data_IF_749134080180
#
_entry.id   IF_749134080180
#
_cell.length_a   1.000
_cell.length_b   1.000
_cell.length_c   1.000
_cell.angle_alpha   90.00
_cell.angle_beta   90.00
_cell.angle_gamma   90.00
#
_symmetry.space_group_name_H-M   'P 1'
#
loop_
_entity.id
_entity.type
_entity.pdbx_description
1 polymer ?
#
# COMPACT_ATOMS: atom_id res chain seq x y z
N UNK A 1 -46.69 -39.68 -5.05
CA UNK A 1 -46.67 -38.56 -4.03
C UNK A 1 -44.56 -38.59 -4.01
N UNK A 2 -44.16 -38.64 -5.11
CA UNK A 2 -42.72 -38.44 -4.67
C UNK A 2 -41.89 -37.67 -5.54
N UNK A 3 -42.54 -36.92 -6.17
CA UNK A 3 -42.03 -35.86 -6.94
C UNK A 3 -41.31 -34.59 -6.13
N UNK A 4 -42.25 -34.13 -4.85
CA UNK A 4 -41.86 -33.27 -3.84
C UNK A 4 -40.55 -33.42 -3.19
N UNK A 5 -40.14 -34.39 -3.06
CA UNK A 5 -39.04 -34.97 -2.30
C UNK A 5 -37.59 -34.76 -3.02
N UNK A 6 -37.67 -35.37 -4.21
CA UNK A 6 -36.86 -35.15 -5.37
C UNK A 6 -36.37 -33.84 -5.27
N UNK A 7 -37.90 -32.77 -5.89
CA UNK A 7 -37.39 -31.22 -6.02
C UNK A 7 -36.79 -30.68 -5.09
N UNK A 8 -37.18 -31.31 -3.45
CA UNK A 8 -36.55 -30.20 -2.25
C UNK A 8 -34.92 -30.65 -1.49
N UNK A 9 -34.88 -32.20 -2.03
CA UNK A 9 -33.66 -32.41 -1.70
C UNK A 9 -32.43 -31.85 -2.59
N UNK A 10 -32.58 -31.34 -3.88
CA UNK A 10 -32.46 -30.49 -5.50
C UNK A 10 -32.17 -29.24 -5.20
N UNK A 11 -33.42 -28.79 -4.62
CA UNK A 11 -33.15 -27.46 -4.01
C UNK A 11 -32.31 -26.66 -2.57
N UNK A 12 -31.79 -27.80 -1.45
CA UNK A 12 -31.42 -27.92 -0.78
C UNK A 12 -29.36 -27.66 -1.22
N UNK A 13 -29.68 -28.89 -2.07
CA UNK A 13 -28.41 -29.32 -2.53
C UNK A 13 -28.07 -27.60 -3.14
N UNK A 14 -28.41 -27.45 -4.58
CA UNK A 14 -28.19 -26.22 -4.85
C UNK A 14 -28.23 -25.05 -3.79
N UNK A 15 -28.81 -25.06 -3.14
CA UNK A 15 -28.43 -23.54 -2.03
C UNK A 15 -27.30 -23.91 -0.58
N UNK A 16 -26.72 -24.94 -0.47
CA UNK A 16 -25.70 -25.46 -0.09
C UNK A 16 -24.96 -25.31 -0.84
N UNK A 17 -24.56 -25.90 -2.37
CA UNK A 17 -23.47 -25.02 -3.50
C UNK A 17 -23.51 -23.82 -3.44
N UNK A 18 -24.44 -23.08 -3.70
CA UNK A 18 -24.46 -21.56 -3.64
C UNK A 18 -23.84 -21.13 -2.54
N UNK A 19 -23.79 -21.65 -1.33
CA UNK A 19 -23.45 -20.81 -0.19
C UNK A 19 -22.11 -20.85 -0.26
N UNK A 20 -21.86 -22.01 -0.36
CA UNK A 20 -19.92 -22.68 0.03
C UNK A 20 -19.52 -21.93 -1.78
N UNK A 21 -20.22 -21.74 -2.62
CA UNK A 21 -19.37 -21.01 -3.88
C UNK A 21 -19.32 -19.37 -3.20
N UNK A 22 -20.15 -18.95 -2.69
CA UNK A 22 -20.52 -17.36 -2.12
C UNK A 22 -19.39 -17.02 -0.63
N UNK A 23 -19.32 -18.42 -0.20
CA UNK A 23 -18.33 -18.64 1.23
C UNK A 23 -16.73 -18.70 0.29
N UNK A 24 -16.35 -19.37 -0.35
CA UNK A 24 -15.27 -19.38 -1.13
C UNK A 24 -15.11 -17.78 -1.93
N UNK A 25 -15.36 -17.32 -2.46
CA UNK A 25 -15.46 -16.00 -3.10
C UNK A 25 -14.96 -15.08 -2.13
N UNK A 26 -15.79 -14.49 -1.54
CA UNK A 26 -15.49 -13.76 -0.10
C UNK A 26 -14.51 -14.13 0.48
N UNK A 27 -13.83 -15.29 0.88
CA UNK A 27 -12.70 -16.00 1.86
C UNK A 27 -11.23 -15.50 0.52
N UNK A 28 -11.50 -15.76 -0.69
CA UNK A 28 -10.50 -15.58 -1.76
C UNK A 28 -10.47 -13.96 -1.65
N UNK A 29 -11.64 -12.85 -1.76
CA UNK A 29 -11.33 -11.62 -2.08
C UNK A 29 -10.54 -11.31 -1.02
N UNK A 30 -11.20 -11.81 0.51
CA UNK A 30 -10.70 -11.13 1.73
C UNK A 30 -9.49 -11.43 1.97
N UNK A 31 -8.94 -12.72 1.74
CA UNK A 31 -7.63 -13.55 1.75
C UNK A 31 -6.60 -12.79 0.31
N UNK A 32 -7.22 -12.09 -0.46
CA UNK A 32 -6.43 -11.13 -1.32
C UNK A 32 -6.05 -9.96 -1.09
N UNK A 33 -6.99 -9.20 -0.48
CA UNK A 33 -6.79 -7.97 0.06
C UNK A 33 -5.83 -7.56 1.30
N UNK A 34 -5.32 -8.90 1.62
CA UNK A 34 -5.20 -8.85 3.38
C UNK A 34 -3.48 -9.22 3.03
N UNK A 35 -3.35 -10.04 1.92
CA UNK A 35 -1.88 -10.42 1.10
C UNK A 35 -1.50 -9.04 0.51
N UNK A 36 -2.22 -8.40 0.02
CA UNK A 36 -1.73 -7.43 -0.97
C UNK A 36 -1.32 -6.35 -0.23
N UNK A 37 -2.27 -5.80 0.67
CA UNK A 37 -1.68 -4.87 2.03
C UNK A 37 -0.30 -5.15 2.58
N UNK A 38 0.06 -6.52 3.01
CA UNK A 38 1.25 -7.21 3.02
C UNK A 38 2.50 -6.99 2.41
N UNK A 39 2.01 -7.24 0.62
CA UNK A 39 3.25 -7.13 -0.44
C UNK A 39 3.00 -5.73 -0.64
N UNK A 40 2.18 -4.52 -0.14
CA UNK A 40 2.56 -3.27 -0.70
C UNK A 40 3.46 -2.77 0.56
N UNK A 41 3.97 -3.55 1.93
CA UNK A 41 4.98 -3.10 2.71
C UNK A 41 6.29 -3.38 2.28
N UNK A 42 6.59 -4.75 1.54
CA UNK A 42 7.61 -5.50 0.87
C UNK A 42 8.91 -4.05 0.97
N UNK A 43 10.08 -4.26 1.65
CA UNK A 43 11.05 -3.24 1.91
C UNK A 43 11.58 -2.67 0.73
N UNK A 44 11.34 -1.25 0.28
CA UNK A 44 11.28 -0.67 -1.37
C UNK A 44 12.89 0.15 -0.70
N UNK A 45 13.57 -0.79 -1.53
CA UNK A 45 15.22 -0.36 -1.84
C UNK A 45 14.96 1.28 -2.38
N UNK A 46 15.36 2.07 -1.75
CA UNK A 46 15.78 3.93 -1.96
C UNK A 46 17.37 3.97 -2.59
N UNK A 47 17.77 4.82 -3.16
CA UNK A 47 19.08 5.03 -4.32
C UNK A 47 19.19 6.15 -2.61
N UNK A 48 20.13 6.18 -1.78
CA UNK A 48 20.51 7.12 -1.31
C UNK A 48 21.77 7.83 -1.23
N UNK A 49 21.61 8.98 -2.45
CA UNK A 49 23.10 10.13 -2.23
C UNK A 49 22.80 10.83 -0.83
N UNK A 50 24.44 11.26 -0.67
CA UNK A 50 24.19 12.40 0.47
C UNK A 50 23.46 13.02 0.86
N UNK A 51 22.63 13.95 1.46
CA UNK A 51 21.69 14.00 1.50
C UNK A 51 22.41 15.65 3.18
N UNK A 52 23.06 16.73 3.02
CA UNK A 52 23.56 17.53 3.97
C UNK A 52 22.93 17.47 5.29
N UNK A 53 21.52 17.61 4.80
CA UNK A 53 20.53 17.89 5.39
C UNK A 53 19.71 16.86 6.36
N UNK A 54 19.44 15.65 5.94
CA UNK A 54 18.69 14.67 6.00
C UNK A 54 18.70 14.17 7.64
N UNK A 55 19.24 14.49 8.67
CA UNK A 55 19.89 14.31 9.97
C UNK A 55 19.32 15.72 10.47
N UNK A 56 18.87 16.65 10.08
CA UNK A 56 18.07 18.11 10.51
C UNK A 56 17.07 17.71 11.69
N UNK A 57 16.44 18.56 12.82
CA UNK A 57 15.91 18.14 13.71
C UNK A 57 14.19 18.50 12.92
N UNK A 58 14.68 19.17 11.77
CA UNK A 58 13.06 19.77 11.12
C UNK A 58 12.46 18.24 10.06
N UNK A 59 13.93 17.74 10.02
CA UNK A 59 13.30 16.16 8.97
C UNK A 59 12.73 15.71 10.06
N UNK A 60 13.06 15.45 11.19
CA UNK A 60 12.55 14.16 12.34
C UNK A 60 11.21 15.01 12.66
N UNK A 61 10.94 15.94 12.90
CA UNK A 61 9.75 16.57 13.17
C UNK A 61 8.63 16.37 11.76
N UNK A 62 9.03 16.49 10.44
CA UNK A 62 8.36 16.34 9.48
C UNK A 62 7.68 15.06 9.62
N UNK A 63 8.93 13.75 9.33
CA UNK A 63 8.79 12.70 9.37
C UNK A 63 7.29 12.01 10.49
N UNK A 64 7.89 12.90 12.01
CA UNK A 64 6.83 12.38 12.44
C UNK A 64 5.23 12.85 12.36
N UNK A 65 5.14 13.85 11.56
CA UNK A 65 3.80 14.29 10.82
C UNK A 65 3.10 13.27 10.10
N UNK A 66 4.00 12.50 9.22
CA UNK A 66 3.85 12.24 8.42
C UNK A 66 2.48 10.88 8.39
N UNK A 67 1.02 10.94 7.47
CA UNK A 67 0.49 10.18 7.40
C UNK A 67 0.84 8.68 7.21
N UNK A 68 0.07 7.74 7.67
CA UNK A 68 0.34 6.40 7.00
C UNK A 68 -0.47 5.93 5.59
N UNK A 69 -1.24 7.05 5.12
CA UNK A 69 -2.01 7.04 3.91
C UNK A 69 -1.50 8.50 3.09
N UNK A 70 -1.71 8.17 2.20
CA UNK A 70 -1.65 9.01 0.97
C UNK A 70 -1.88 9.13 -0.33
N UNK A 71 -3.43 9.48 -0.63
CA UNK A 71 -3.99 9.63 -1.75
C UNK A 71 -4.67 7.89 -2.17
N UNK A 72 -4.30 7.32 -1.46
CA UNK A 72 -5.34 5.96 -1.54
C UNK A 72 -3.56 4.89 -1.72
N UNK A 73 -2.14 5.46 -1.48
CA UNK A 73 -1.34 4.61 -1.27
C UNK A 73 -0.86 4.33 -0.09
N UNK A 74 -0.31 3.24 1.10
CA UNK A 74 -0.01 3.19 1.91
C UNK A 74 1.24 3.23 1.64
N UNK A 75 1.88 4.04 3.10
CA UNK A 75 3.05 4.19 3.81
C UNK A 75 3.83 2.58 3.89
N UNK A 76 5.09 2.46 3.08
CA UNK A 76 6.01 0.90 3.27
C UNK A 76 7.35 1.25 4.42
N UNK A 77 7.29 0.21 4.43
CA UNK A 77 8.73 0.07 5.24
C UNK A 77 10.23 -0.29 4.01
N UNK A 78 11.30 0.59 4.61
CA UNK A 78 12.10 0.74 3.57
C UNK A 78 13.47 -0.67 3.80
N UNK A 79 14.00 -0.84 2.85
CA UNK A 79 14.87 -1.70 3.18
C UNK A 79 16.10 -1.26 3.58
N UNK A 80 16.89 -2.05 4.32
CA UNK A 80 18.48 -1.81 5.04
C UNK A 80 19.18 -1.56 3.27
N UNK A 81 19.95 -0.36 3.17
CA UNK A 81 20.34 0.58 4.18
C UNK A 81 19.13 1.67 4.70
N UNK A 82 18.29 1.61 5.23
CA UNK A 82 17.43 2.69 4.93
C UNK A 82 17.90 4.37 5.49
N UNK A 83 17.61 5.47 4.11
CA UNK A 83 18.37 6.54 4.65
C UNK A 83 17.36 7.40 5.59
N UNK A 84 17.96 8.13 5.97
CA UNK A 84 17.84 9.37 7.00
C UNK A 84 16.52 10.14 6.36
N UNK A 85 15.85 10.60 6.97
CA UNK A 85 15.29 11.89 6.13
C UNK A 85 13.67 11.27 5.38
N UNK A 86 13.70 9.99 5.11
CA UNK A 86 13.32 9.39 4.06
C UNK A 86 12.03 8.17 4.51
N UNK A 87 10.58 8.89 3.38
CA UNK A 87 9.23 7.92 3.63
C UNK A 87 8.96 7.79 2.19
N UNK A 88 8.45 6.25 1.96
CA UNK A 88 7.51 5.59 1.18
C UNK A 88 5.87 5.59 0.57
N UNK A 89 5.12 6.15 0.13
CA UNK A 89 3.78 5.32 -0.16
C UNK A 89 3.42 4.94 -1.37
N UNK A 90 3.26 3.28 -1.44
CA UNK A 90 2.73 2.85 -2.69
C UNK A 90 1.52 1.55 -3.17
N UNK A 91 1.46 1.55 -3.40
CA UNK A 91 -0.13 1.05 -3.91
C UNK A 91 0.70 -0.60 -4.72
N UNK A 92 -0.33 -1.49 -4.40
CA UNK A 92 0.08 -2.83 -5.77
C UNK A 92 0.09 -2.67 -6.94
N UNK A 93 -0.07 -1.07 -7.72
CA UNK A 93 -0.45 -1.18 -9.08
C UNK A 93 0.90 -0.24 -9.66
N UNK A 94 1.94 -0.11 -8.68
CA UNK A 94 3.19 0.34 -9.48
C UNK A 94 3.02 1.88 -8.75
N UNK A 95 2.64 2.30 -8.51
CA UNK A 95 2.39 4.00 -7.67
C UNK A 95 3.09 4.40 -6.56
N UNK A 96 3.81 4.95 -7.04
CA UNK A 96 4.98 5.23 -6.20
C UNK A 96 5.10 6.94 -5.37
N UNK A 97 4.80 6.81 -4.31
CA UNK A 97 5.59 8.85 -3.93
C UNK A 97 6.64 8.41 -3.30
N UNK A 98 8.19 9.00 -3.42
CA UNK A 98 8.91 8.82 -2.64
C UNK A 98 9.27 10.71 -1.74
N UNK A 99 9.21 10.59 -0.72
CA UNK A 99 9.55 11.73 0.10
C UNK A 99 11.23 11.76 0.04
N UNK A 100 12.24 12.60 0.47
CA UNK A 100 13.08 12.67 0.94
C UNK A 100 13.52 14.41 1.61
N UNK A 101 13.64 14.65 2.97
CA UNK A 101 13.72 15.57 3.37
C UNK A 101 15.89 15.82 3.18
N UNK A 102 16.10 16.90 3.19
CA UNK A 102 17.40 17.20 3.30
C UNK A 102 18.27 17.43 1.98
N UNK A 103 17.36 17.16 1.01
CA UNK A 103 17.73 17.78 -0.42
C UNK A 103 18.39 19.34 -1.03
N UNK A 104 19.44 19.03 -1.50
CA UNK A 104 20.20 20.69 -1.65
C UNK A 104 18.97 21.57 -2.74
N UNK A 105 18.74 22.67 -2.53
CA UNK A 105 18.16 23.07 -3.62
C UNK A 105 19.26 23.10 -5.40
N UNK A 106 18.18 22.71 -5.94
CA UNK A 106 19.57 22.73 -7.42
C UNK A 106 19.50 23.78 -8.22
N UNK A 107 20.94 24.03 -8.40
CA UNK A 107 21.52 25.26 -8.72
C UNK A 107 21.21 26.12 -9.85
N UNK A 108 19.60 25.53 -10.41
CA UNK A 108 19.28 25.93 -11.86
C UNK A 108 18.29 26.56 -11.30
N UNK A 109 17.58 26.37 -10.18
CA UNK A 109 16.27 27.16 -9.20
C UNK A 109 17.14 28.95 -9.22
N UNK A 110 16.64 29.70 -10.21
CA UNK A 110 17.34 31.22 -9.89
C UNK A 110 15.89 31.63 -9.28
N UNK A 111 15.65 33.05 -9.21
CA UNK A 111 14.83 33.88 -9.36
C UNK A 111 14.15 34.09 -10.30
N UNK A 112 14.51 33.93 -11.37
CA UNK A 112 13.29 33.64 -13.10
C UNK A 112 12.87 32.20 -12.97
N UNK A 113 12.78 31.36 -11.63
CA UNK A 113 11.80 29.94 -11.92
C UNK A 113 10.55 30.25 -10.99
N UNK A 114 10.72 31.40 -10.35
CA UNK A 114 9.24 31.72 -9.96
C UNK A 114 8.52 32.16 -11.21
N UNK A 115 7.34 31.08 -11.29
CA UNK A 115 6.18 31.40 -12.27
C UNK A 115 4.54 31.79 -11.43
#
# INVERSE_FOLDING_TARGET
MGENVQAQGNRRRAGIALALAVLLTLGVIIGAKLFQDDQARNPVSLSAPDMPDDDSPKCAELLDRLPDRLDGLVRAELAEPAPIGAAVWRNTADERVTLRCGASVPVQYTDLSVT
#
